data_IF_591240810053
#
_entry.id   IF_591240810053
#
_cell.length_a   1.000
_cell.length_b   1.000
_cell.length_c   1.000
_cell.angle_alpha   90.00
_cell.angle_beta   90.00
_cell.angle_gamma   90.00
#
_symmetry.space_group_name_H-M   'P 1'
#
loop_
_entity.id
_entity.type
_entity.pdbx_description
1 polymer ?
#
# COMPACT_ATOMS: atom_id res chain seq x y z
N UNK A 1 3.04 -8.13 -11.64
CA UNK A 1 1.92 -7.79 -12.62
C UNK A 1 1.41 -6.45 -13.06
N UNK A 2 1.70 -5.75 -12.58
CA UNK A 2 1.49 -4.07 -12.65
C UNK A 2 2.32 -3.48 -13.69
N UNK A 3 3.34 -3.55 -13.58
CA UNK A 3 4.84 -3.21 -14.55
C UNK A 3 4.34 -3.96 -16.03
N UNK A 4 3.42 -5.54 -16.16
CA UNK A 4 3.45 -5.63 -18.12
C UNK A 4 2.31 -5.23 -18.21
N UNK A 5 1.30 -4.80 -17.12
CA UNK A 5 0.24 -4.02 -17.43
C UNK A 5 0.27 -2.47 -18.05
N UNK A 6 1.61 -1.80 -18.19
CA UNK A 6 1.52 -0.52 -17.88
C UNK A 6 0.83 0.31 -16.86
N UNK A 7 0.69 -0.58 -15.78
CA UNK A 7 -0.26 0.25 -14.27
C UNK A 7 0.82 0.87 -14.15
N UNK A 8 0.08 2.43 -13.39
CA UNK A 8 1.10 2.95 -12.86
C UNK A 8 1.85 3.04 -11.77
N UNK A 9 2.65 3.08 -11.04
CA UNK A 9 3.63 2.92 -10.05
C UNK A 9 3.31 3.66 -8.86
N UNK A 10 2.85 5.23 -8.60
CA UNK A 10 2.39 5.70 -8.07
C UNK A 10 1.05 6.68 -8.19
N UNK A 11 0.61 6.97 -6.62
CA UNK A 11 -0.41 8.09 -7.04
C UNK A 11 -0.58 8.52 -5.18
N UNK A 12 -0.74 9.72 -5.16
CA UNK A 12 -0.61 10.47 -3.87
C UNK A 12 -1.43 9.83 -2.95
N UNK A 13 -0.71 9.16 -1.82
CA UNK A 13 -1.74 8.21 -0.40
C UNK A 13 -2.85 8.88 -0.15
N UNK A 14 -3.47 9.95 0.22
CA UNK A 14 -3.82 11.23 0.13
C UNK A 14 -5.43 10.83 -0.95
N UNK A 15 -4.91 10.58 -2.51
CA UNK A 15 -5.90 10.22 -2.97
C UNK A 15 -6.26 8.64 -3.21
N UNK A 16 -6.25 7.82 -2.18
CA UNK A 16 -6.84 6.32 -2.43
C UNK A 16 -7.72 6.31 -1.45
N UNK A 17 -9.05 6.66 -2.30
CA UNK A 17 -10.28 6.01 -1.88
C UNK A 17 -10.96 4.76 -1.23
N UNK A 18 -10.62 4.51 -0.27
CA UNK A 18 -10.88 3.22 0.90
C UNK A 18 -11.75 2.82 0.56
N UNK A 19 -13.04 3.96 0.86
CA UNK A 19 -14.39 3.55 0.64
C UNK A 19 -15.37 3.05 -0.29
N UNK A 20 -15.06 3.73 -1.69
CA UNK A 20 -14.75 3.21 -2.52
C UNK A 20 -14.70 1.97 -2.94
N UNK A 21 -13.05 1.29 -2.84
CA UNK A 21 -12.48 0.58 -2.90
C UNK A 21 -13.60 -0.58 -2.10
N UNK A 22 -13.72 -0.37 -1.03
CA UNK A 22 -14.42 -1.61 -0.33
C UNK A 22 -15.55 -1.62 -0.54
N UNK A 23 -16.44 -0.72 -1.44
CA UNK A 23 -17.89 -0.78 -1.72
C UNK A 23 -17.71 -1.32 -3.10
N UNK A 24 -16.92 -0.71 -4.02
CA UNK A 24 -17.20 -1.09 -5.93
C UNK A 24 -16.18 -1.87 -6.24
N UNK A 25 -14.37 -2.61 -5.16
CA UNK A 25 -13.46 -3.04 -5.39
C UNK A 25 -12.45 -2.35 -6.19
N UNK A 26 -11.47 -2.76 -6.68
CA UNK A 26 -10.71 -2.34 -7.30
C UNK A 26 -10.84 -2.44 -9.29
N UNK A 27 -10.64 -0.83 -9.23
CA UNK A 27 -10.61 -0.32 -10.50
C UNK A 27 -9.03 -0.98 -11.45
N UNK A 28 -8.69 -1.15 -12.31
CA UNK A 28 -7.74 -1.80 -12.97
C UNK A 28 -6.96 -0.62 -13.41
N UNK A 29 -7.46 0.91 -13.63
CA UNK A 29 -7.07 1.57 -14.10
C UNK A 29 -6.58 2.79 -13.12
N UNK A 30 -7.41 2.56 -11.88
CA UNK A 30 -6.85 3.23 -10.85
C UNK A 30 -5.83 2.90 -10.43
N UNK A 31 -5.77 1.20 -9.78
CA UNK A 31 -4.93 0.39 -9.35
C UNK A 31 -3.12 0.71 -9.69
N UNK A 32 -2.48 1.18 -8.09
CA UNK A 32 -1.32 1.39 -8.20
C UNK A 32 -0.84 0.44 -6.70
N UNK A 33 0.51 0.12 -6.33
CA UNK A 33 1.05 -0.50 -5.39
C UNK A 33 0.88 0.36 -4.54
N UNK A 34 0.48 1.72 -4.24
CA UNK A 34 0.35 2.24 -3.31
C UNK A 34 -1.35 2.33 -2.58
N UNK A 35 -2.03 2.17 -3.69
CA UNK A 35 -3.77 1.76 -3.68
C UNK A 35 -3.74 0.35 -3.05
N UNK A 36 -3.15 -0.92 -3.17
CA UNK A 36 -2.98 -2.17 -2.71
C UNK A 36 -2.87 -2.02 -1.40
N UNK A 37 -1.31 -1.42 -0.85
CA UNK A 37 -1.06 -1.36 0.67
C UNK A 37 -1.87 -1.15 1.64
N UNK A 38 -2.22 0.54 1.34
CA UNK A 38 -3.16 1.35 1.59
C UNK A 38 -4.32 0.40 2.19
N UNK A 39 -5.19 -0.16 1.33
CA UNK A 39 -6.32 -1.37 1.07
C UNK A 39 -6.18 -2.55 1.97
N UNK A 40 -5.29 -2.73 1.50
CA UNK A 40 -5.20 -4.59 1.62
C UNK A 40 -3.75 -4.82 2.83
N UNK A 41 -2.66 -4.42 2.24
CA UNK A 41 -1.29 -4.85 2.74
C UNK A 41 -1.13 -4.61 4.12
N UNK A 42 -1.22 -3.14 4.54
CA UNK A 42 -1.33 -2.65 5.58
C UNK A 42 -2.10 -3.21 6.57
N UNK A 43 -2.86 -3.88 6.49
CA UNK A 43 -4.02 -4.26 7.27
C UNK A 43 -3.96 -5.94 8.06
N UNK A 44 -2.31 -6.96 6.79
CA UNK A 44 -2.14 -8.36 7.50
C UNK A 44 -1.64 -8.33 8.58
N UNK A 45 -0.87 -7.19 8.86
CA UNK A 45 -0.64 -7.65 10.75
C UNK A 45 -1.23 -7.63 11.30
N UNK A 46 -2.42 -7.50 11.35
CA UNK A 46 -3.46 -7.72 12.60
C UNK A 46 -4.33 -8.90 12.66
N UNK A 47 -4.07 -9.77 11.51
CA UNK A 47 -4.74 -10.96 11.00
C UNK A 47 -3.31 -11.88 11.40
N UNK A 48 -2.78 -12.53 11.64
CA UNK A 48 -1.99 -12.73 12.36
C UNK A 48 -2.05 -13.17 13.62
N UNK A 49 -1.80 -14.59 13.93
CA UNK A 49 -2.87 -15.30 15.24
C UNK A 49 -1.52 -15.74 16.24
N UNK A 50 -0.46 -16.14 15.91
CA UNK A 50 0.90 -16.14 16.66
C UNK A 50 1.80 -14.98 16.95
N UNK A 51 2.26 -15.04 18.34
CA UNK A 51 3.34 -14.10 18.50
C UNK A 51 4.24 -13.57 17.61
N UNK A 52 5.13 -15.12 17.32
CA UNK A 52 6.29 -14.56 15.72
C UNK A 52 5.51 -14.33 14.94
N UNK A 53 4.19 -14.58 14.55
CA UNK A 53 3.79 -14.21 12.76
C UNK A 53 3.58 -12.42 13.51
N UNK A 54 3.42 -11.88 14.73
CA UNK A 54 2.45 -10.71 14.78
C UNK A 54 4.33 -9.72 14.89
N UNK A 55 4.98 -10.53 15.15
CA UNK A 55 6.15 -9.63 15.36
C UNK A 55 7.18 -9.72 13.57
N UNK A 56 6.95 -10.67 13.18
CA UNK A 56 6.88 -10.50 12.03
C UNK A 56 6.59 -9.40 10.55
N UNK A 57 5.30 -9.39 11.48
CA UNK A 57 4.27 -8.48 10.27
C UNK A 57 4.32 -7.23 10.69
N UNK A 58 4.45 -6.38 12.19
CA UNK A 58 5.19 -5.24 12.67
C UNK A 58 6.44 -5.05 12.17
N UNK A 59 7.76 -5.52 11.89
CA UNK A 59 8.64 -5.18 11.54
C UNK A 59 8.60 -4.93 9.86
N UNK A 60 8.14 -6.37 9.01
CA UNK A 60 7.04 -5.91 7.29
C UNK A 60 6.45 -4.51 7.15
N UNK A 61 5.67 -4.06 8.39
CA UNK A 61 4.75 -3.07 8.24
C UNK A 61 5.54 -1.99 8.02
N UNK A 62 6.31 -2.03 9.14
CA UNK A 62 7.11 -0.82 9.63
C UNK A 62 8.09 -0.24 8.48
N UNK A 63 8.51 -1.49 7.84
CA UNK A 63 9.27 -1.33 6.31
C UNK A 63 8.61 -0.86 5.30
N UNK A 64 7.43 -1.40 5.36
CA UNK A 64 6.70 -0.65 3.85
C UNK A 64 6.27 0.79 4.09
N UNK A 65 5.65 0.88 5.36
CA UNK A 65 5.17 2.26 5.96
C UNK A 65 6.21 3.54 5.40
N UNK A 66 7.25 3.26 5.99
CA UNK A 66 8.93 3.84 5.60
C UNK A 66 9.14 4.15 3.83
N UNK A 67 9.06 2.64 3.14
CA UNK A 67 9.21 3.28 1.96
C UNK A 67 8.13 3.82 1.36
N UNK A 68 6.40 3.60 1.34
CA UNK A 68 6.10 4.67 1.39
C UNK A 68 6.10 5.95 1.19
N UNK A 69 6.36 6.35 2.54
CA UNK A 69 6.53 7.57 2.98
C UNK A 69 7.43 8.33 2.21
N UNK A 70 8.74 7.32 2.36
CA UNK A 70 10.17 8.20 1.29
C UNK A 70 9.63 8.37 0.18
N UNK A 71 8.63 7.34 -0.79
CA UNK A 71 8.86 7.11 -1.93
C UNK A 71 7.61 9.01 -2.26
N UNK A 72 6.92 8.98 -1.36
CA UNK A 72 6.11 10.22 -1.46
C UNK A 72 6.67 11.51 -1.50
N UNK A 73 7.99 11.02 -0.58
CA UNK A 73 8.81 12.55 -0.57
C UNK A 73 9.63 12.61 -1.62
N UNK A 74 10.11 11.92 -1.90
CA UNK A 74 11.41 11.89 -3.51
C UNK A 74 10.50 12.19 -4.67
N UNK A 75 8.60 11.54 -4.69
CA UNK A 75 7.65 12.44 -5.77
C UNK A 75 7.65 13.72 -5.94
N UNK A 76 7.74 13.97 -4.63
CA UNK A 76 7.65 15.59 -4.63
C UNK A 76 8.63 16.79 -4.63
N UNK A 77 9.99 16.01 -4.79
CA UNK A 77 10.88 16.81 -4.61
C UNK A 77 11.91 17.37 -3.24
N UNK A 78 11.27 16.66 -2.17
CA UNK A 78 11.50 17.02 -0.65
C UNK A 78 12.42 16.06 -0.42
N UNK A 79 13.33 14.80 -1.30
CA UNK A 79 14.51 14.25 -1.05
C UNK A 79 14.96 13.48 -1.63
#
# INVERSE_FOLDING_TARGET
YGGAHGQRLWAPIETVDVARWLEEGDDPAEHTPVHEFVVKLSRLKERLFTPTGRAIAEERHAYMTAFFERLAAEVQGER
#
